data_IF_479954608899
#
_entry.id   IF_479954608899
#
_cell.length_a   1.000
_cell.length_b   1.000
_cell.length_c   1.000
_cell.angle_alpha   90.00
_cell.angle_beta   90.00
_cell.angle_gamma   90.00
#
_symmetry.space_group_name_H-M   'P 1'
#
loop_
_entity.id
_entity.type
_entity.pdbx_description
1 polymer ?
#
# COMPACT_ATOMS: atom_id res chain seq x y z
N UNK A 1 5.24 -13.49 2.11
CA UNK A 1 4.63 -13.47 0.86
C UNK A 1 3.50 -13.01 1.36
N UNK A 2 3.05 -12.27 -0.02
CA UNK A 2 1.58 -11.22 -0.57
C UNK A 2 1.08 -12.21 -1.55
N UNK A 3 0.14 -12.42 -1.31
CA UNK A 3 -1.02 -12.54 -2.23
C UNK A 3 -1.53 -11.60 -3.80
N UNK A 4 -0.77 -11.71 -4.65
CA UNK A 4 -0.97 -10.87 -5.56
C UNK A 4 0.02 -11.56 -6.97
N UNK A 5 -0.97 -11.06 -8.11
CA UNK A 5 -0.43 -12.11 -9.11
C UNK A 5 0.95 -11.10 -9.71
N UNK A 6 2.31 -11.57 -10.43
CA UNK A 6 2.84 -10.62 -10.36
C UNK A 6 2.86 -9.65 -11.40
N UNK A 7 2.37 -9.64 -12.76
CA UNK A 7 1.73 -8.74 -13.11
C UNK A 7 1.10 -7.50 -12.28
N UNK A 8 0.13 -7.91 -11.71
CA UNK A 8 -0.56 -6.58 -11.09
C UNK A 8 0.51 -6.17 -10.09
N UNK A 9 1.04 -7.00 -9.33
CA UNK A 9 2.63 -6.23 -8.15
C UNK A 9 3.27 -5.24 -9.37
N UNK A 10 3.43 -5.70 -10.68
CA UNK A 10 4.32 -4.71 -11.32
C UNK A 10 3.74 -3.16 -11.81
N UNK A 11 2.30 -3.25 -11.65
CA UNK A 11 1.68 -2.13 -11.89
C UNK A 11 1.70 -1.16 -10.51
N UNK A 12 1.41 -2.03 -9.20
CA UNK A 12 1.75 -1.73 -8.19
C UNK A 12 3.33 -0.94 -7.77
N UNK A 13 4.00 -1.48 -8.00
CA UNK A 13 5.85 -1.25 -7.91
C UNK A 13 5.61 0.13 -8.80
N UNK A 14 4.95 -0.21 -10.05
CA UNK A 14 5.86 1.22 -11.05
C UNK A 14 4.81 2.36 -10.66
N UNK A 15 3.78 2.17 -10.43
CA UNK A 15 2.62 3.43 -9.88
C UNK A 15 3.81 3.86 -8.21
N UNK A 16 3.83 3.36 -7.32
CA UNK A 16 5.05 3.41 -6.18
C UNK A 16 5.97 4.41 -6.33
N UNK A 17 6.90 4.11 -7.51
CA UNK A 17 8.11 4.16 -7.41
C UNK A 17 8.00 5.54 -8.48
N UNK A 18 7.37 6.03 -9.39
CA UNK A 18 6.37 7.45 -9.75
C UNK A 18 6.44 8.48 -8.50
N UNK A 19 5.60 8.19 -7.57
CA UNK A 19 5.21 8.87 -6.49
C UNK A 19 6.00 9.13 -5.22
N UNK A 20 6.12 7.91 -5.04
CA UNK A 20 6.75 8.02 -3.76
C UNK A 20 8.22 7.44 -3.74
N UNK A 21 8.91 7.70 -4.51
CA UNK A 21 10.23 7.00 -4.71
C UNK A 21 11.29 7.03 -3.81
N UNK A 22 11.76 5.95 -2.99
CA UNK A 22 12.95 6.07 -1.80
C UNK A 22 12.20 5.86 -0.59
N UNK A 23 11.01 5.57 -0.40
CA UNK A 23 10.18 5.72 0.44
C UNK A 23 10.04 4.03 0.58
N UNK A 24 10.10 2.94 2.26
CA UNK A 24 10.09 1.74 2.13
C UNK A 24 8.20 1.72 2.21
N UNK A 25 8.07 0.93 1.84
CA UNK A 25 6.41 0.49 1.73
C UNK A 25 6.05 -1.27 2.46
N UNK A 26 4.91 -1.14 3.21
CA UNK A 26 4.76 -2.22 3.32
C UNK A 26 3.58 -2.48 3.09
N UNK A 27 3.22 -3.87 2.56
CA UNK A 27 2.09 -4.91 2.09
C UNK A 27 1.35 -4.94 3.57
N UNK A 28 0.44 -4.50 3.89
CA UNK A 28 -0.21 -5.60 5.12
C UNK A 28 -1.67 -5.62 5.02
N UNK A 29 -2.56 -6.29 5.86
CA UNK A 29 -4.12 -6.76 6.29
C UNK A 29 -4.48 -8.13 5.56
N UNK A 30 -5.46 -8.42 4.39
CA UNK A 30 -5.99 -9.33 4.20
C UNK A 30 -4.90 -10.25 2.92
N UNK A 31 -4.37 -9.84 2.81
CA UNK A 31 -3.44 -10.19 1.68
C UNK A 31 -2.16 -10.91 1.79
N UNK A 32 -1.85 -10.26 3.06
CA UNK A 32 -1.05 -10.68 3.87
C UNK A 32 -1.37 -12.23 4.83
N UNK A 33 -1.82 -11.52 5.70
CA UNK A 33 -2.58 -12.14 6.75
C UNK A 33 -3.34 -13.40 6.83
N UNK A 34 -4.45 -13.38 5.54
CA UNK A 34 -5.36 -14.55 4.96
C UNK A 34 -5.19 -15.08 4.10
N UNK A 35 -6.34 -16.04 3.56
CA UNK A 35 -6.77 -16.30 2.17
C UNK A 35 -7.87 -15.11 1.67
N UNK A 36 -7.27 -14.27 1.58
CA UNK A 36 -7.98 -13.05 0.68
C UNK A 36 -9.18 -13.15 -0.28
N UNK A 37 -10.31 -12.76 -0.03
CA UNK A 37 -11.43 -12.95 -0.91
C UNK A 37 -10.37 -12.39 -2.94
N UNK A 38 -10.97 -12.94 -3.98
CA UNK A 38 -10.59 -12.59 -5.14
C UNK A 38 -10.72 -11.04 -5.45
N UNK A 39 -11.29 -10.58 -5.03
CA UNK A 39 -11.85 -8.98 -5.02
C UNK A 39 -11.11 -7.96 -3.49
N UNK A 40 -10.29 -8.83 -2.80
CA UNK A 40 -9.79 -7.95 -1.33
C UNK A 40 -8.95 -7.13 -1.91
N UNK A 41 -9.21 -5.95 -0.84
CA UNK A 41 -8.07 -4.62 -1.76
C UNK A 41 -6.69 -4.85 -1.15
N UNK A 42 -5.48 -3.71 -1.54
CA UNK A 42 -4.74 -4.07 -1.00
C UNK A 42 -4.10 -2.91 -0.15
N UNK A 43 -3.65 -3.10 0.94
CA UNK A 43 -3.58 -2.54 2.09
C UNK A 43 -2.26 -2.03 1.93
N UNK A 44 -1.75 -1.23 1.92
CA UNK A 44 -0.33 -0.35 2.00
C UNK A 44 0.04 0.90 2.59
N UNK A 45 1.03 0.60 3.40
CA UNK A 45 1.58 1.82 4.16
C UNK A 45 2.72 2.24 3.80
N UNK A 46 3.12 3.53 3.27
CA UNK A 46 4.68 4.22 2.82
C UNK A 46 5.00 4.72 4.80
N UNK A 47 6.30 4.09 4.13
CA UNK A 47 7.05 4.26 5.83
C UNK A 47 7.92 5.82 5.80
N UNK A 48 7.04 6.97 6.39
CA UNK A 48 7.66 7.95 6.32
C UNK A 48 7.74 8.78 7.95
N UNK A 49 8.99 9.28 8.09
CA UNK A 49 9.26 10.35 9.73
C UNK A 49 8.26 11.57 9.39
N UNK A 50 7.80 12.17 9.02
CA UNK A 50 6.88 12.93 8.30
C UNK A 50 6.12 12.83 7.31
N UNK A 51 4.65 13.73 7.65
CA UNK A 51 3.54 13.74 6.92
C UNK A 51 4.20 13.67 5.48
N UNK A 52 3.41 13.12 4.62
CA UNK A 52 3.53 13.27 2.97
C UNK A 52 2.74 14.47 2.96
N UNK A 53 3.11 15.29 1.37
CA UNK A 53 1.93 16.43 1.06
C UNK A 53 0.68 15.60 0.61
N UNK A 54 -0.34 16.95 1.15
CA UNK A 54 -1.94 15.60 1.34
C UNK A 54 -1.91 15.15 -0.37
N UNK A 55 -1.05 16.38 -1.20
CA UNK A 55 -1.36 16.13 -3.08
C UNK A 55 -0.40 15.04 -3.67
N UNK A 56 0.80 14.43 -2.94
CA UNK A 56 1.20 13.34 -3.30
C UNK A 56 0.61 12.09 -3.05
N UNK A 57 -0.22 11.78 -1.73
CA UNK A 57 -1.43 10.70 -1.35
C UNK A 57 -2.68 11.05 -2.56
N UNK A 58 -2.93 11.98 -3.00
CA UNK A 58 -4.38 12.30 -3.80
C UNK A 58 -3.66 11.48 -5.15
N UNK A 59 -2.92 12.11 -5.62
CA UNK A 59 -2.27 11.77 -7.24
C UNK A 59 -1.66 10.14 -6.94
N UNK A 60 -1.18 9.40 -5.81
CA UNK A 60 -1.33 8.86 -5.55
C UNK A 60 -2.40 7.35 -6.06
N UNK A 61 -3.42 8.02 -5.31
CA UNK A 61 -4.89 7.49 -5.00
C UNK A 61 -5.62 7.16 -6.48
N UNK A 62 -5.32 8.51 -7.22
CA UNK A 62 -5.87 8.63 -8.34
C UNK A 62 -5.20 7.48 -9.49
N UNK A 63 -3.58 7.83 -9.18
CA UNK A 63 -3.12 6.84 -10.21
C UNK A 63 -3.35 5.02 -10.02
N UNK A 64 -3.68 4.67 -8.90
CA UNK A 64 -4.20 3.75 -8.36
C UNK A 64 -5.53 3.35 -8.81
N UNK A 65 -6.53 4.24 -9.15
CA UNK A 65 -8.10 4.45 -9.32
C UNK A 65 -8.09 4.38 -10.50
N UNK A 66 -6.93 4.79 -11.44
CA UNK A 66 -7.29 4.90 -12.93
C UNK A 66 -6.71 3.48 -13.67
N UNK A 67 -5.91 2.93 -13.09
CA UNK A 67 -4.88 1.61 -13.13
C UNK A 67 -6.28 0.35 -13.59
N UNK A 68 -5.22 -0.24 -14.36
CA UNK A 68 -5.85 -1.49 -14.91
C UNK A 68 -5.81 -2.90 -13.59
N UNK A 69 -5.86 -2.31 -12.22
CA UNK A 69 -5.91 -3.33 -10.98
C UNK A 69 -7.71 -3.62 -11.15
N UNK A 70 -7.60 -5.25 -10.78
CA UNK A 70 -8.92 -5.77 -10.70
C UNK A 70 -9.54 -5.76 -8.95
N UNK A 71 -8.73 -4.38 -8.63
CA UNK A 71 -9.14 -4.34 -7.07
C UNK A 71 -8.16 -2.75 -6.39
N UNK A 72 -8.80 -2.71 -5.08
CA UNK A 72 -8.99 -1.46 -5.32
C UNK A 72 -7.47 -1.24 -4.23
N UNK A 73 -6.61 0.05 -4.34
CA UNK A 73 -5.33 0.00 -4.00
C UNK A 73 -5.37 0.99 -2.32
N UNK A 74 -5.74 0.59 -1.21
CA UNK A 74 -5.57 1.45 0.03
C UNK A 74 -4.55 2.25 0.39
N UNK A 75 -4.11 2.82 0.45
CA UNK A 75 -2.67 3.63 0.83
C UNK A 75 -3.04 4.78 2.17
N UNK A 76 -1.74 4.64 3.07
CA UNK A 76 -1.57 5.22 3.87
C UNK A 76 -0.37 5.59 4.48
N UNK A 77 -0.10 6.65 5.20
CA UNK A 77 0.87 7.36 5.43
C UNK A 77 1.28 6.97 6.97
N UNK A 78 2.51 6.61 6.89
CA UNK A 78 3.17 5.71 8.53
C UNK A 78 2.70 7.04 9.87
N UNK A 79 3.18 8.01 9.61
CA UNK A 79 3.14 9.49 10.43
C UNK A 79 1.52 10.06 10.63
N UNK A 80 1.05 9.55 9.61
CA UNK A 80 -0.27 10.07 10.18
C UNK A 80 -1.52 9.18 10.90
N UNK A 81 -1.41 7.76 10.92
CA UNK A 81 -1.98 6.83 11.83
C UNK A 81 -1.01 6.83 12.85
N UNK A 82 -2.22 6.16 13.41
CA UNK A 82 -2.12 6.26 15.91
C UNK A 82 -1.29 5.32 15.74
N UNK A 83 -0.90 5.42 17.25
CA UNK A 83 0.23 3.82 17.20
C UNK A 83 -0.37 2.85 17.41
N UNK A 84 -1.36 2.90 17.84
CA UNK A 84 -2.22 1.45 17.90
C UNK A 84 -2.25 0.60 16.80
N UNK A 85 -2.34 1.57 15.96
CA UNK A 85 -2.72 1.10 14.27
C UNK A 85 -1.30 0.69 13.80
N UNK A 86 -0.16 1.65 13.83
CA UNK A 86 1.03 1.06 13.74
C UNK A 86 1.31 -0.30 13.98
N UNK A 87 1.02 -0.52 15.44
CA UNK A 87 0.93 -1.97 16.29
C UNK A 87 0.63 -2.84 15.44
N UNK A 88 -0.73 -2.72 15.04
CA UNK A 88 -1.25 -3.98 13.86
C UNK A 88 -0.78 -3.84 13.11
N UNK A 89 -0.04 -3.43 12.06
CA UNK A 89 0.81 -3.57 10.75
C UNK A 89 2.15 -4.29 11.68
N UNK A 90 2.86 -3.66 12.12
CA UNK A 90 4.06 -4.21 12.93
C UNK A 90 3.94 -5.41 13.17
N UNK A 91 3.08 -5.89 13.60
CA UNK A 91 2.91 -7.56 13.92
C UNK A 91 2.73 -8.58 12.75
N UNK A 92 2.53 -8.25 11.57
CA UNK A 92 2.12 -8.60 10.27
C UNK A 92 1.87 -7.75 8.82
N UNK A 93 3.73 -7.58 8.17
CA UNK A 93 3.77 -7.03 7.15
C UNK A 93 4.74 -7.57 6.47
N UNK A 94 4.84 -7.62 5.17
CA UNK A 94 5.28 -7.69 3.74
C UNK A 94 6.10 -6.04 3.43
N UNK A 95 7.31 -6.78 3.02
CA UNK A 95 8.38 -5.16 2.88
C UNK A 95 7.58 -5.74 0.55
N UNK A 96 7.43 -4.82 0.32
CA UNK A 96 7.51 -4.59 -1.33
C UNK A 96 8.69 -4.03 -2.08
#
# INVERSE_FOLDING_TARGET
>A
MIDIQEGHLKTVLAILSKYVPGYEIWAFGSRVNQKPKKHADLDLVIKTDSPLPVKTLAFLRDAFSESNLPFKVDVVDWSRINKEFQKIIENKFEIL
#
